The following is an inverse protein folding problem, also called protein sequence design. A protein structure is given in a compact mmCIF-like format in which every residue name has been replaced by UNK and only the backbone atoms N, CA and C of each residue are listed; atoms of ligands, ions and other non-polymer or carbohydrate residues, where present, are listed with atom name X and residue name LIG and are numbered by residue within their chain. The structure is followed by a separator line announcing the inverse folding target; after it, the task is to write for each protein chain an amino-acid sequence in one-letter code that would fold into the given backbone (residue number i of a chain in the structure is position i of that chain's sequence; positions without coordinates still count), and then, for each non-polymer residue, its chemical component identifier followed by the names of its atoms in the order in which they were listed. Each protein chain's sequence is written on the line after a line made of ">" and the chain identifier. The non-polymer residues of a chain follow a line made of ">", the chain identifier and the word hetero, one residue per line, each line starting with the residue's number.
data_IF_517827812360
#
_entry.id   IF_517827812360
#
_cell.length_a   1.000
_cell.length_b   1.000
_cell.length_c   1.000
_cell.angle_alpha   90.00
_cell.angle_beta   90.00
_cell.angle_gamma   90.00
#
_symmetry.space_group_name_H-M   'P 1'
#
loop_
_entity.id
_entity.type
_entity.pdbx_description
1 polymer ?
#
# COMPACT_ATOMS: atom_id res chain seq x y z
N UNK A 1 -15.53 17.63 24.82
CA UNK A 1 -16.15 17.32 26.63
C UNK A 1 -17.12 17.96 26.95
N UNK A 2 -18.09 17.65 27.22
CA UNK A 2 -20.01 18.26 27.59
C UNK A 2 -19.34 19.00 28.95
N UNK A 3 -20.26 19.98 29.48
CA UNK A 3 -20.44 21.25 30.18
C UNK A 3 -20.33 20.49 31.80
N UNK A 4 -20.63 19.29 32.16
CA UNK A 4 -20.66 18.20 33.20
C UNK A 4 -19.71 17.62 33.04
N UNK A 5 -18.48 17.44 32.09
CA UNK A 5 -17.25 16.59 32.56
C UNK A 5 -17.27 14.87 32.27
N UNK A 6 -18.38 14.99 31.72
CA UNK A 6 -18.81 13.36 30.68
C UNK A 6 -18.05 13.30 29.97
N UNK A 7 -17.05 11.70 29.39
CA UNK A 7 -16.38 11.73 28.40
C UNK A 7 -17.61 11.25 27.59
N UNK A 8 -18.10 11.67 26.30
CA UNK A 8 -19.26 11.15 25.91
C UNK A 8 -18.45 9.77 25.33
N UNK A 9 -19.08 8.65 25.49
CA UNK A 9 -18.68 7.32 24.83
C UNK A 9 -19.54 6.90 23.34
N UNK A 10 -18.64 7.18 22.40
CA UNK A 10 -19.51 6.96 21.16
C UNK A 10 -20.05 5.51 20.93
N UNK A 11 -21.69 5.60 21.14
CA UNK A 11 -22.67 4.38 21.13
C UNK A 11 -21.99 3.64 20.11
N UNK A 12 -21.83 2.51 19.89
CA UNK A 12 -21.59 1.71 18.48
C UNK A 12 -22.74 1.07 18.05
N UNK A 13 -23.25 2.23 17.09
CA UNK A 13 -24.62 1.79 16.21
C UNK A 13 -24.20 0.23 15.78
N UNK A 14 -24.81 -0.32 15.65
CA UNK A 14 -24.87 -2.17 15.61
C UNK A 14 -25.00 -1.95 13.80
N UNK A 15 -24.61 -2.23 13.33
CA UNK A 15 -23.83 -2.42 11.57
C UNK A 15 -25.52 -3.07 10.70
N UNK A 16 -26.53 -2.82 11.77
CA UNK A 16 -27.93 -3.35 11.45
C UNK A 16 -28.39 -3.31 9.69
N UNK A 17 -27.56 -2.15 9.01
CA UNK A 17 -27.81 -1.71 7.80
C UNK A 17 -26.37 -2.22 6.75
N UNK A 18 -25.85 -2.83 7.79
CA UNK A 18 -24.75 -3.09 6.80
C UNK A 18 -25.21 -4.25 5.95
N UNK A 19 -24.36 -4.54 4.33
CA UNK A 19 -24.51 -5.54 3.68
C UNK A 19 -23.29 -6.92 3.85
N UNK A 20 -23.85 -8.03 4.22
CA UNK A 20 -23.12 -8.94 4.79
C UNK A 20 -22.29 -8.82 3.34
N UNK A 21 -21.09 -9.63 4.04
CA UNK A 21 -19.70 -9.39 3.11
C UNK A 21 -19.82 -10.84 2.16
N UNK A 22 -21.00 -10.54 0.93
CA UNK A 22 -20.75 -12.34 0.49
C UNK A 22 -19.86 -11.95 -0.40
N UNK A 23 -18.92 -13.00 -0.75
CA UNK A 23 -18.36 -13.10 -2.14
C UNK A 23 -18.28 -12.60 -3.04
N UNK A 24 -18.58 -11.73 -3.81
CA UNK A 24 -19.18 -11.60 -4.95
C UNK A 24 -17.82 -12.02 -6.16
N UNK A 25 -18.15 -12.81 -7.10
CA UNK A 25 -16.88 -13.01 -7.88
C UNK A 25 -16.38 -11.96 -9.43
N UNK A 26 -17.61 -10.94 -9.27
CA UNK A 26 -17.67 -9.94 -10.33
C UNK A 26 -17.18 -8.55 -9.15
N UNK A 27 -16.60 -8.68 -7.93
CA UNK A 27 -16.01 -7.55 -6.90
C UNK A 27 -14.66 -7.32 -7.58
N UNK A 28 -14.17 -6.00 -8.11
CA UNK A 28 -12.65 -5.97 -8.71
C UNK A 28 -11.70 -6.28 -7.95
N UNK A 29 -11.52 -7.64 -7.99
CA UNK A 29 -10.49 -7.80 -7.24
C UNK A 29 -9.35 -7.04 -8.71
N UNK A 30 -7.82 -6.86 -7.41
CA UNK A 30 -6.91 -6.14 -8.22
C UNK A 30 -6.45 -7.35 -9.46
N UNK A 31 -5.72 -7.08 -10.53
CA UNK A 31 -5.94 -7.77 -11.37
C UNK A 31 -4.75 -9.43 -11.19
N UNK A 32 -4.59 -10.60 -11.33
CA UNK A 32 -4.85 -11.49 -10.89
C UNK A 32 -2.96 -11.37 -10.22
N UNK A 33 -2.46 -10.63 -11.01
CA UNK A 33 -1.04 -10.04 -11.10
C UNK A 33 -0.71 -8.58 -10.25
N UNK A 34 -1.63 -8.17 -9.79
CA UNK A 34 -1.53 -6.99 -8.50
C UNK A 34 -0.57 -7.68 -7.73
N UNK A 35 0.56 -7.03 -7.12
CA UNK A 35 0.92 -7.45 -5.67
C UNK A 35 1.51 -5.62 -5.46
N UNK A 36 0.89 -5.53 -3.90
CA UNK A 36 1.32 -4.01 -3.47
C UNK A 36 0.40 -2.97 -3.62
N UNK A 37 -0.45 -3.35 -4.31
CA UNK A 37 -1.46 -2.39 -4.69
C UNK A 37 -1.19 -1.58 -6.04
N UNK A 38 -0.43 -2.63 -7.14
CA UNK A 38 0.63 -2.31 -8.04
C UNK A 38 0.99 -3.37 -8.94
N UNK A 39 1.06 -3.43 -10.71
CA UNK A 39 1.57 -4.36 -11.38
C UNK A 39 2.17 -5.15 -11.07
N UNK A 40 2.48 -6.07 -10.60
CA UNK A 40 3.86 -7.21 -10.12
C UNK A 40 4.75 -7.18 -11.49
N UNK A 41 3.95 -7.11 -13.00
CA UNK A 41 4.66 -6.76 -14.31
C UNK A 41 4.61 -6.06 -15.05
N UNK A 42 5.62 -5.34 -15.25
CA UNK A 42 5.98 -4.55 -16.54
C UNK A 42 7.01 -4.22 -17.47
N UNK A 43 6.96 -3.44 -18.11
CA UNK A 43 7.93 -2.68 -19.01
C UNK A 43 9.70 -2.59 -18.55
N UNK A 44 10.46 -3.66 -19.04
CA UNK A 44 11.71 -3.98 -18.30
C UNK A 44 12.85 -2.67 -18.39
N UNK A 45 12.95 -1.68 -17.24
CA UNK A 45 13.74 -1.10 -17.22
C UNK A 45 13.00 0.42 -16.71
N UNK A 46 11.94 0.17 -16.76
CA UNK A 46 11.14 1.30 -16.08
C UNK A 46 10.51 1.24 -14.64
N UNK A 47 9.84 2.80 -14.74
CA UNK A 47 9.40 2.82 -13.01
C UNK A 47 7.46 3.45 -13.50
N UNK A 48 7.09 3.13 -12.12
CA UNK A 48 5.52 3.43 -12.01
C UNK A 48 5.55 3.92 -10.83
N UNK A 49 4.23 4.78 -10.74
CA UNK A 49 3.75 4.92 -9.85
C UNK A 49 2.47 4.52 -8.88
N UNK A 50 1.73 4.69 -7.92
CA UNK A 50 0.88 3.74 -7.20
C UNK A 50 -0.32 4.87 -7.32
N UNK A 51 -0.49 5.68 -8.05
CA UNK A 51 -1.27 6.82 -8.49
C UNK A 51 -1.61 8.04 -7.76
N UNK A 52 -2.32 9.15 -8.59
CA UNK A 52 -2.49 10.75 -8.28
C UNK A 52 -2.84 10.61 -6.80
N UNK A 53 -2.90 11.37 -5.65
CA UNK A 53 -3.48 11.73 -4.40
C UNK A 53 -3.14 11.28 -3.17
N UNK A 54 -2.08 10.39 -3.19
CA UNK A 54 -1.08 9.51 -2.12
C UNK A 54 0.07 9.78 -2.26
N UNK A 55 0.47 9.79 -1.46
CA UNK A 55 2.15 9.89 -1.39
C UNK A 55 2.91 8.46 -2.05
N UNK A 56 3.16 8.68 -3.39
CA UNK A 56 3.68 7.72 -4.39
C UNK A 56 4.69 6.71 -3.41
N UNK A 57 4.07 5.04 -3.84
CA UNK A 57 4.64 4.22 -4.02
C UNK A 57 5.54 4.16 -5.18
N UNK A 58 6.83 3.80 -5.75
CA UNK A 58 7.54 3.87 -6.61
C UNK A 58 7.94 2.06 -6.89
N UNK A 59 7.56 2.03 -8.21
CA UNK A 59 8.05 0.15 -8.69
C UNK A 59 9.15 0.62 -9.71
N UNK A 60 10.04 0.01 -9.47
CA UNK A 60 11.00 -0.50 -10.63
C UNK A 60 10.59 -1.78 -10.99
N UNK A 61 10.90 -2.10 -12.59
CA UNK A 61 11.29 -3.10 -13.38
C UNK A 61 12.34 -3.40 -13.77
N UNK A 62 12.95 -4.21 -13.30
CA UNK A 62 13.99 -5.13 -13.46
C UNK A 62 13.95 -5.67 -15.18
N UNK A 63 14.96 -6.30 -15.40
CA UNK A 63 15.35 -7.40 -16.70
C UNK A 63 14.18 -8.08 -17.39
N UNK A 64 13.64 -8.94 -16.47
CA UNK A 64 12.50 -9.50 -16.87
C UNK A 64 11.23 -8.89 -16.40
N UNK A 65 10.80 -7.61 -16.79
CA UNK A 65 9.99 -7.24 -16.51
C UNK A 65 9.29 -7.19 -14.76
N UNK A 66 9.85 -8.04 -13.73
CA UNK A 66 9.63 -8.30 -12.19
C UNK A 66 9.97 -6.90 -11.51
N UNK A 67 9.47 -6.77 -10.44
CA UNK A 67 10.56 -5.50 -9.55
C UNK A 67 11.64 -6.04 -8.83
N UNK A 68 12.52 -5.47 -8.90
CA UNK A 68 13.80 -5.82 -7.63
C UNK A 68 13.53 -5.26 -6.26
N UNK A 69 12.73 -4.05 -6.49
CA UNK A 69 12.37 -3.06 -5.68
C UNK A 69 11.12 -2.05 -5.98
N UNK A 70 10.68 -2.19 -4.68
CA UNK A 70 9.95 -0.58 -4.48
C UNK A 70 10.54 0.85 -3.52
N UNK A 71 9.85 1.85 -3.66
CA UNK A 71 10.52 3.11 -3.15
C UNK A 71 8.90 3.54 -2.17
N UNK A 72 8.55 3.05 -0.90
CA UNK A 72 7.44 3.82 -0.29
C UNK A 72 7.47 5.29 -0.35
N UNK A 73 6.97 6.21 0.15
CA UNK A 73 6.60 7.61 -0.18
C UNK A 73 5.80 7.31 1.25
N UNK A 74 5.09 6.49 1.68
CA UNK A 74 4.14 6.35 2.95
C UNK A 74 4.40 5.88 4.08
N UNK A 75 4.03 6.49 5.47
CA UNK A 75 4.29 5.86 6.74
C UNK A 75 3.66 4.23 6.41
N UNK A 76 4.24 3.42 6.06
CA UNK A 76 3.10 2.21 6.07
C UNK A 76 4.36 1.07 6.32
N UNK A 77 4.23 0.16 7.61
CA UNK A 77 4.45 -1.01 7.70
C UNK A 77 5.48 -0.68 9.20
N UNK A 78 5.59 0.71 9.49
CA UNK A 78 6.37 0.98 10.62
C UNK A 78 7.82 1.50 10.87
N UNK A 79 8.26 1.61 9.36
CA UNK A 79 9.82 2.30 9.14
C UNK A 79 9.55 4.02 8.44
N UNK A 80 10.32 4.28 9.26
CA UNK A 80 10.56 5.86 8.52
C UNK A 80 10.51 6.40 7.27
N UNK A 81 10.16 7.15 6.44
CA UNK A 81 9.93 7.65 5.31
C UNK A 81 11.53 8.23 4.83
N UNK A 82 11.45 8.65 3.21
CA UNK A 82 11.39 6.78 2.56
C UNK A 82 11.74 6.15 2.84
N UNK A 83 11.58 4.71 2.71
CA UNK A 83 12.10 3.19 2.90
C UNK A 83 11.85 2.31 1.46
N UNK A 84 12.79 1.66 1.23
CA UNK A 84 12.90 1.06 0.22
C UNK A 84 12.71 -0.76 0.30
N UNK A 85 11.85 -1.41 -0.33
CA UNK A 85 11.34 -3.24 -0.04
C UNK A 85 12.34 -3.57 -1.53
N UNK A 86 12.38 -4.84 -0.93
CA UNK A 86 13.31 -5.45 -2.16
C UNK A 86 12.09 -6.59 -2.28
N UNK A 87 12.52 -6.95 -2.63
CA UNK A 87 11.57 -8.68 -3.56
C UNK A 87 12.40 -10.01 -4.39
N UNK A 88 11.76 -11.04 -3.50
CA UNK A 88 12.27 -12.25 -3.71
C UNK A 88 11.10 -12.79 -4.64
N UNK A 89 10.79 -13.04 -5.90
CA UNK A 89 9.45 -13.39 -6.24
C UNK A 89 8.28 -12.52 -6.19
N UNK A 90 7.68 -13.27 -5.24
CA UNK A 90 5.97 -12.39 -4.85
C UNK A 90 6.14 -12.16 -3.82
N UNK A 91 7.27 -12.40 -2.96
CA UNK A 91 7.73 -12.23 -1.50
C UNK A 91 8.27 -10.37 -1.26
N UNK A 92 7.50 -9.56 -0.78
CA UNK A 92 8.07 -8.41 -0.33
C UNK A 92 8.81 -8.26 1.10
N UNK A 93 10.24 -7.66 1.11
CA UNK A 93 10.14 -7.37 2.86
C UNK A 93 9.89 -6.70 3.95
N UNK A 94 10.27 -6.13 4.70
CA UNK A 94 9.48 -5.36 5.55
C UNK A 94 10.17 -3.74 5.28
N UNK A 95 10.84 -3.37 4.68
CA UNK A 95 11.35 -2.18 3.82
C UNK A 95 12.68 -1.78 4.75
N UNK A 96 13.36 -0.98 4.52
CA UNK A 96 14.17 -0.67 5.11
C UNK A 96 14.42 0.87 5.17
N UNK A 97 14.71 2.33 5.96
CA UNK A 97 14.76 3.80 5.87
C UNK A 97 16.01 3.33 4.64
N UNK A 98 15.39 4.78 3.76
CA UNK A 98 16.77 5.50 2.94
C UNK A 98 16.75 6.87 2.50
N UNK A 99 17.65 7.40 2.28
CA UNK A 99 17.61 8.43 1.85
C UNK A 99 17.72 8.71 0.11
N UNK A 100 16.73 9.71 0.02
CA UNK A 100 16.91 10.24 -1.68
C UNK A 100 17.73 11.37 -1.31
N UNK A 101 18.44 11.81 -0.68
CA UNK A 101 19.24 12.72 -0.74
C UNK A 101 21.06 12.13 -0.60
N UNK A 102 21.80 13.28 -1.61
CA UNK A 102 22.84 12.00 -2.31
C UNK A 102 23.89 12.51 -0.63
N UNK A 103 24.45 11.42 -0.41
CA UNK A 103 25.36 11.91 0.81
C UNK A 103 26.97 12.54 0.49
#
# INVERSE_FOLDING_TARGET
>A
MLPDGTIATPVSTPLGDAQAFDYQPDMPGGAADEVAGMPFKGTPGTWISSMPGTMPQLRQFGPNGTPPADFDLEAHHGNPNPHAHNWDGYIRDEGAPVSLLPW
#
